data_IF_407466661381
#
_entry.id   IF_407466661381
#
_cell.length_a   1.000
_cell.length_b   1.000
_cell.length_c   1.000
_cell.angle_alpha   90.00
_cell.angle_beta   90.00
_cell.angle_gamma   90.00
#
_symmetry.space_group_name_H-M   'P 1'
#
loop_
_entity.id
_entity.type
_entity.pdbx_description
1 polymer ?
#
# COMPACT_ATOMS: atom_id res chain seq x y z
N UNK A 1 30.90 -1.57 -14.46
CA UNK A 1 29.40 -1.70 -14.32
C UNK A 1 28.80 -0.08 -15.55
N UNK A 2 27.85 -1.00 -16.26
CA UNK A 2 28.11 0.08 -17.84
C UNK A 2 27.76 1.31 -17.18
N UNK A 3 28.14 2.46 -17.62
CA UNK A 3 28.71 3.85 -17.83
C UNK A 3 26.92 4.40 -18.57
N UNK A 4 26.75 5.31 -17.29
CA UNK A 4 25.31 5.91 -17.39
C UNK A 4 25.57 7.11 -18.32
N UNK A 5 24.57 7.31 -19.02
CA UNK A 5 24.09 8.94 -19.74
C UNK A 5 24.45 9.70 -18.80
N UNK A 6 25.01 11.28 -18.77
CA UNK A 6 24.71 12.52 -17.96
C UNK A 6 23.29 12.66 -17.71
N UNK A 7 23.11 12.69 -16.46
CA UNK A 7 21.29 12.54 -16.09
C UNK A 7 20.59 11.83 -15.87
N UNK A 8 21.13 10.79 -16.23
CA UNK A 8 20.36 9.30 -16.38
C UNK A 8 21.12 7.89 -15.63
N UNK A 9 21.40 8.53 -14.22
CA UNK A 9 22.05 7.23 -13.61
C UNK A 9 21.54 6.54 -13.49
N UNK A 10 21.97 5.15 -12.84
CA UNK A 10 20.84 4.45 -11.71
C UNK A 10 19.95 4.03 -10.79
N UNK A 11 20.36 5.06 -10.11
CA UNK A 11 20.04 5.95 -9.32
C UNK A 11 18.13 6.51 -9.55
N UNK A 12 17.69 6.99 -11.07
CA UNK A 12 16.74 7.58 -11.76
C UNK A 12 15.72 5.90 -12.03
N UNK A 13 16.27 4.67 -11.77
CA UNK A 13 15.32 3.71 -11.32
C UNK A 13 14.69 3.46 -10.15
N UNK A 14 14.74 4.09 -9.03
CA UNK A 14 14.48 3.91 -7.84
C UNK A 14 14.20 5.35 -7.60
N UNK A 15 13.52 6.22 -7.78
CA UNK A 15 13.44 7.56 -7.61
C UNK A 15 11.76 7.53 -7.68
N UNK A 16 10.82 6.48 -7.97
CA UNK A 16 9.56 6.51 -7.93
C UNK A 16 8.47 7.48 -8.80
N UNK A 17 9.70 7.72 -9.76
CA UNK A 17 9.28 8.64 -10.93
C UNK A 17 9.23 7.88 -12.51
N UNK A 18 8.08 7.32 -13.04
CA UNK A 18 8.40 6.97 -14.67
C UNK A 18 8.55 7.64 -15.28
N UNK A 19 8.96 9.18 -15.44
CA UNK A 19 9.31 10.16 -16.04
C UNK A 19 10.74 10.34 -16.53
N UNK A 20 11.69 9.88 -15.43
CA UNK A 20 13.08 9.56 -15.52
C UNK A 20 13.54 8.18 -15.65
N UNK A 21 14.61 8.20 -15.85
CA UNK A 21 14.77 7.10 -16.34
C UNK A 21 16.53 6.39 -16.02
N UNK A 22 16.84 5.19 -16.06
CA UNK A 22 17.87 5.00 -15.99
C UNK A 22 18.66 4.73 -17.91
N UNK A 23 19.81 5.17 -18.14
CA UNK A 23 19.95 4.82 -19.32
C UNK A 23 21.63 4.88 -19.51
N UNK A 24 21.73 3.85 -20.43
CA UNK A 24 23.58 3.80 -20.46
C UNK A 24 24.22 4.45 -21.56
N UNK A 25 25.13 4.66 -21.94
CA UNK A 25 25.97 5.96 -22.07
C UNK A 25 25.79 5.89 -23.58
N UNK A 26 25.00 6.70 -24.07
CA UNK A 26 24.60 7.32 -25.43
C UNK A 26 25.51 6.95 -26.74
N UNK A 27 26.67 6.89 -26.40
CA UNK A 27 27.74 5.85 -27.58
C UNK A 27 27.41 4.99 -27.74
N UNK A 28 26.58 3.98 -27.01
CA UNK A 28 26.49 2.43 -26.97
C UNK A 28 28.13 1.55 -26.90
N UNK A 29 27.45 0.20 -26.71
CA UNK A 29 28.14 -0.59 -26.67
C UNK A 29 28.21 -1.28 -25.43
N UNK A 30 27.00 -0.83 -24.27
CA UNK A 30 26.96 -1.44 -23.19
C UNK A 30 25.94 -2.45 -22.78
N UNK A 31 25.56 -3.07 -23.64
CA UNK A 31 24.68 -4.05 -23.77
C UNK A 31 25.77 -5.45 -23.07
N UNK A 32 25.47 -6.41 -22.74
CA UNK A 32 26.01 -7.07 -21.53
C UNK A 32 27.14 -6.61 -20.48
N UNK A 33 26.94 -5.74 -20.58
CA UNK A 33 27.93 -4.89 -19.22
C UNK A 33 26.76 -4.76 -18.32
N UNK A 34 27.16 -5.57 -16.64
CA UNK A 34 26.20 -4.98 -15.36
C UNK A 34 25.59 -4.09 -15.05
N UNK A 35 24.74 -3.61 -14.21
CA UNK A 35 24.09 -2.61 -13.55
C UNK A 35 23.95 -3.13 -11.92
N UNK A 36 24.96 -3.05 -11.35
CA UNK A 36 24.85 -3.29 -9.69
C UNK A 36 24.23 -2.76 -8.83
N UNK A 37 23.46 -3.26 -8.13
CA UNK A 37 22.99 -2.43 -6.81
C UNK A 37 22.88 -3.23 -5.79
N UNK A 38 23.51 -2.41 -4.74
CA UNK A 38 24.44 -2.84 -3.24
C UNK A 38 23.16 -2.48 -1.80
N UNK A 39 22.53 -3.17 -1.40
CA UNK A 39 21.24 -2.81 -0.63
C UNK A 39 22.14 -2.56 1.30
N UNK A 40 21.84 -1.37 1.62
CA UNK A 40 22.14 -0.76 2.65
C UNK A 40 22.08 -1.71 3.90
N UNK A 41 21.07 -3.06 3.55
CA UNK A 41 21.02 -3.82 4.96
C UNK A 41 20.36 -5.25 3.33
N UNK A 42 20.37 -6.49 4.25
CA UNK A 42 20.33 -7.60 3.32
C UNK A 42 18.80 -7.68 3.68
N UNK A 43 17.92 -7.53 2.62
CA UNK A 43 16.54 -7.34 2.65
C UNK A 43 15.68 -8.64 2.07
N UNK A 44 14.41 -9.06 2.50
CA UNK A 44 13.99 -10.12 1.77
C UNK A 44 13.29 -9.02 0.13
N UNK A 45 13.83 -10.57 -0.69
CA UNK A 45 12.49 -9.70 -1.90
C UNK A 45 12.14 -11.18 -2.23
N UNK A 46 11.36 -11.02 -3.81
CA UNK A 46 10.55 -12.47 -4.02
C UNK A 46 10.75 -12.26 -5.50
N UNK A 47 10.94 -11.24 -5.97
CA UNK A 47 11.54 -10.67 -7.64
C UNK A 47 12.01 -9.48 -7.74
N UNK A 48 12.06 -9.02 -9.23
CA UNK A 48 12.38 -7.79 -9.75
C UNK A 48 11.05 -7.63 -10.58
N UNK A 49 10.12 -6.25 -10.89
CA UNK A 49 9.84 -5.81 -11.28
C UNK A 49 10.30 -4.68 -12.39
N UNK A 50 10.63 -4.98 -13.48
CA UNK A 50 11.26 -3.73 -14.28
C UNK A 50 10.27 -2.77 -15.03
N UNK A 51 10.29 -1.98 -15.11
CA UNK A 51 9.10 -0.57 -15.86
C UNK A 51 10.38 0.05 -17.21
N UNK A 52 9.75 -0.55 -18.31
CA UNK A 52 10.34 0.43 -19.16
C UNK A 52 10.28 1.65 -19.45
N UNK A 53 10.79 2.42 -20.20
CA UNK A 53 10.60 3.99 -20.58
C UNK A 53 9.27 4.61 -20.91
N UNK A 54 8.70 5.34 -21.10
CA UNK A 54 7.17 5.41 -21.27
C UNK A 54 7.29 6.18 -22.86
N UNK A 55 8.19 5.88 -23.72
CA UNK A 55 8.14 6.37 -25.09
C UNK A 55 9.14 5.71 -25.75
N UNK A 56 9.49 5.63 -26.88
CA UNK A 56 10.28 4.58 -27.94
C UNK A 56 10.77 3.33 -27.21
N UNK A 57 11.80 2.67 -27.38
CA UNK A 57 12.48 1.36 -27.59
C UNK A 57 13.78 1.67 -27.08
N UNK A 58 14.84 2.45 -27.50
CA UNK A 58 16.31 2.67 -26.99
C UNK A 58 16.31 2.25 -25.70
N UNK A 59 16.69 0.68 -25.24
CA UNK A 59 17.68 0.06 -24.37
C UNK A 59 16.31 -0.47 -23.65
N UNK A 60 15.46 -0.39 -24.09
CA UNK A 60 14.16 -1.84 -23.54
C UNK A 60 15.10 -3.08 -23.83
N UNK A 61 15.09 -3.36 -22.48
CA UNK A 61 15.26 -5.02 -22.55
C UNK A 61 14.63 -6.22 -22.69
N UNK A 62 15.09 -6.67 -23.64
CA UNK A 62 14.46 -8.25 -24.24
C UNK A 62 15.15 -9.81 -23.10
N UNK A 63 16.49 -9.42 -23.51
CA UNK A 63 17.32 -10.35 -22.75
C UNK A 63 18.10 -10.25 -21.49
N UNK A 64 17.51 -10.64 -19.91
CA UNK A 64 17.85 -10.71 -19.15
C UNK A 64 18.66 -11.75 -18.63
N UNK A 65 19.82 -11.47 -17.72
CA UNK A 65 20.31 -12.15 -16.23
C UNK A 65 20.73 -11.00 -15.46
N UNK A 66 20.00 -11.54 -14.31
CA UNK A 66 19.57 -11.40 -12.81
C UNK A 66 20.72 -12.06 -11.90
N UNK A 67 21.82 -11.85 -11.22
CA UNK A 67 22.17 -12.30 -9.99
C UNK A 67 21.90 -11.46 -8.59
N UNK A 68 21.57 -12.61 -8.09
CA UNK A 68 20.81 -12.06 -6.51
C UNK A 68 22.39 -12.97 -5.85
N UNK A 69 22.73 -11.60 -4.93
CA UNK A 69 23.57 -12.66 -3.88
C UNK A 69 22.95 -12.17 -2.67
N UNK A 70 22.40 -13.59 -2.11
CA UNK A 70 21.85 -13.46 -0.86
C UNK A 70 22.62 -13.01 1.11
N UNK A 71 22.57 -12.63 1.70
CA UNK A 71 23.16 -12.44 3.05
C UNK A 71 24.28 -13.30 3.03
N UNK A 72 24.04 -14.44 2.85
CA UNK A 72 25.55 -15.85 3.07
C UNK A 72 26.35 -15.58 2.19
N UNK A 73 26.53 -14.44 0.90
CA UNK A 73 26.94 -14.83 0.16
C UNK A 73 26.60 -15.48 -1.33
N UNK A 74 25.75 -16.26 -0.93
CA UNK A 74 25.23 -17.25 -2.42
C UNK A 74 25.27 -16.95 -3.46
N UNK A 75 25.28 -17.41 -4.34
CA UNK A 75 24.23 -16.36 -5.78
C UNK A 75 23.47 -16.95 -6.12
N UNK A 76 22.17 -16.67 -6.50
CA UNK A 76 20.80 -17.05 -7.30
C UNK A 76 20.78 -16.48 -8.68
N UNK A 77 21.12 -16.98 -9.99
CA UNK A 77 20.74 -16.33 -11.57
C UNK A 77 19.32 -16.75 -12.43
N UNK A 78 18.68 -15.91 -12.17
CA UNK A 78 17.32 -15.93 -12.94
C UNK A 78 17.52 -15.56 -14.54
N UNK A 79 17.40 -16.12 -15.62
CA UNK A 79 17.70 -15.51 -17.16
C UNK A 79 15.80 -15.43 -17.51
N UNK A 80 16.11 -14.35 -18.50
CA UNK A 80 14.36 -14.32 -19.13
C UNK A 80 14.82 -14.36 -20.54
N UNK A 81 14.70 -14.75 -21.15
CA UNK A 81 14.37 -14.37 -22.80
C UNK A 81 12.90 -13.85 -23.26
N UNK A 82 13.34 -13.12 -24.62
CA UNK A 82 12.36 -12.49 -25.88
C UNK A 82 10.94 -12.07 -25.23
N UNK A 83 11.33 -10.57 -24.04
CA UNK A 83 10.80 -9.77 -23.23
C UNK A 83 10.15 -8.91 -24.11
N UNK A 84 8.56 -9.20 -24.65
CA UNK A 84 8.16 -8.19 -25.84
C UNK A 84 8.53 -6.83 -26.04
N UNK A 85 8.20 -6.21 -27.18
CA UNK A 85 8.96 -4.41 -26.87
C UNK A 85 7.58 -3.94 -26.89
N UNK A 86 7.25 -3.81 -25.84
CA UNK A 86 6.09 -2.70 -24.89
C UNK A 86 6.49 -1.97 -24.17
N UNK A 87 5.99 -0.90 -23.77
CA UNK A 87 6.25 -0.19 -22.56
C UNK A 87 5.07 -0.88 -21.39
N UNK A 88 5.04 -2.18 -21.21
CA UNK A 88 3.89 -2.43 -20.28
C UNK A 88 5.81 -3.32 -19.27
N UNK A 89 5.41 -3.17 -17.88
CA UNK A 89 6.46 -3.53 -16.81
C UNK A 89 6.23 -4.93 -17.02
N UNK A 90 7.53 -5.48 -16.78
CA UNK A 90 7.73 -7.03 -16.80
C UNK A 90 8.54 -7.30 -15.21
N UNK A 91 8.07 -8.71 -15.53
CA UNK A 91 8.28 -9.41 -14.22
C UNK A 91 9.48 -10.64 -14.04
N UNK A 92 10.39 -10.25 -13.49
CA UNK A 92 11.04 -11.52 -12.51
C UNK A 92 10.40 -12.23 -11.49
N UNK A 93 10.21 -13.09 -11.28
CA UNK A 93 9.86 -13.99 -9.98
C UNK A 93 10.41 -15.08 -9.56
N UNK A 94 11.55 -15.21 -8.17
CA UNK A 94 12.22 -15.60 -8.12
C UNK A 94 11.98 -17.16 -7.72
N UNK A 95 10.23 -17.22 -7.12
CA UNK A 95 9.28 -18.53 -6.83
C UNK A 95 10.06 -19.02 -5.22
N UNK A 96 10.49 -17.87 -4.94
CA UNK A 96 11.25 -17.53 -3.26
C UNK A 96 10.91 -16.61 -2.89
N UNK A 97 11.89 -16.55 -1.31
CA UNK A 97 12.27 -15.06 -0.55
C UNK A 97 13.38 -15.56 -0.89
N UNK A 98 14.30 -14.77 -1.07
CA UNK A 98 16.15 -14.38 -0.97
C UNK A 98 16.11 -13.15 -0.14
N UNK A 99 16.71 -12.94 0.85
CA UNK A 99 17.57 -12.51 1.86
C UNK A 99 18.91 -11.65 0.96
N UNK A 100 18.43 -10.51 -0.50
CA UNK A 100 19.26 -10.15 -1.20
C UNK A 100 20.30 -9.24 -0.33
N UNK A 101 21.81 -9.26 -0.70
CA UNK A 101 22.44 -8.49 -0.36
C UNK A 101 23.16 -6.97 -1.58
N UNK A 102 23.46 -7.87 -2.43
CA UNK A 102 23.57 -7.35 -3.99
C UNK A 102 23.03 -8.04 -5.39
N UNK A 103 22.19 -7.05 -6.48
CA UNK A 103 21.93 -7.72 -7.04
C UNK A 103 22.53 -6.95 -8.11
N UNK A 104 22.59 -8.00 -9.29
CA UNK A 104 23.51 -7.36 -10.47
C UNK A 104 22.48 -8.13 -12.10
N UNK A 105 22.20 -6.66 -12.42
CA UNK A 105 21.22 -6.65 -13.32
C UNK A 105 22.03 -6.40 -14.70
N UNK A 106 21.77 -7.41 -16.02
CA UNK A 106 22.94 -7.38 -17.43
C UNK A 106 22.04 -7.38 -18.45
N UNK A 107 21.13 -6.29 -19.16
CA UNK A 107 20.53 -6.46 -20.41
C UNK A 107 21.65 -7.41 -21.30
N UNK A 108 21.41 -8.49 -22.01
CA UNK A 108 22.22 -9.27 -22.68
C UNK A 108 21.90 -9.22 -24.22
N UNK A 109 20.33 -8.92 -23.95
CA UNK A 109 19.66 -7.86 -25.22
C UNK A 109 18.71 -7.05 -24.99
N UNK A 110 18.74 -6.37 -26.36
CA UNK A 110 17.68 -4.84 -26.16
C UNK A 110 17.04 -4.75 -27.16
N UNK A 111 16.41 -3.57 -27.31
CA UNK A 111 15.55 -2.85 -28.40
C UNK A 111 16.02 -1.77 -28.51
N UNK A 112 15.98 -1.10 -29.78
CA UNK A 112 15.83 0.52 -29.88
C UNK A 112 16.47 0.20 -31.21
N UNK A 113 17.50 1.65 -31.45
CA UNK A 113 17.66 2.31 -32.94
C UNK A 113 18.97 1.50 -33.44
N UNK A 114 19.03 0.90 -34.13
CA UNK A 114 20.16 -0.11 -34.42
C UNK A 114 20.72 -1.63 -33.66
N UNK A 115 19.27 -1.21 -32.54
CA UNK A 115 19.22 -3.52 -31.69
C UNK A 115 20.44 -2.81 -30.49
N UNK A 116 20.91 -3.80 -30.76
CA UNK A 116 21.45 -4.33 -29.19
C UNK A 116 22.99 -3.15 -28.94
N UNK A 117 22.32 -1.62 -28.17
CA UNK A 117 23.23 -0.66 -28.17
C UNK A 117 23.41 -0.15 -26.45
N UNK A 118 22.10 0.15 -26.29
CA UNK A 118 21.72 0.46 -24.56
C UNK A 118 21.20 -0.31 -24.12
N UNK A 119 21.04 -0.07 -22.62
CA UNK A 119 19.93 -0.55 -21.74
C UNK A 119 19.50 0.57 -21.22
N UNK A 120 18.49 0.58 -20.76
CA UNK A 120 17.28 1.37 -20.18
C UNK A 120 16.28 0.97 -18.79
N UNK A 121 16.10 1.65 -17.68
CA UNK A 121 14.93 1.11 -17.34
C UNK A 121 14.14 2.49 -16.79
N UNK A 122 12.42 2.79 -16.64
CA UNK A 122 11.97 3.80 -16.17
C UNK A 122 11.99 3.50 -14.87
N UNK A 123 11.87 2.31 -14.33
CA UNK A 123 11.91 1.93 -12.48
C UNK A 123 12.51 0.27 -12.71
N UNK A 124 13.00 0.04 -11.31
CA UNK A 124 13.41 -1.32 -11.08
C UNK A 124 13.27 -1.49 -9.61
N UNK A 125 12.17 -2.12 -9.54
CA UNK A 125 11.23 -2.50 -8.18
C UNK A 125 11.15 -4.06 -7.77
N UNK A 126 11.77 -3.66 -6.52
CA UNK A 126 12.10 -5.08 -5.53
C UNK A 126 10.30 -5.54 -5.10
N UNK A 127 10.17 -7.13 -5.71
CA UNK A 127 8.61 -7.39 -5.02
C UNK A 127 9.47 -7.65 -4.14
N UNK A 128 8.79 -7.61 -2.79
CA UNK A 128 8.95 -8.26 -0.96
C UNK A 128 7.84 -9.22 -1.19
N UNK A 129 8.17 -10.04 0.26
CA UNK A 129 7.14 -11.23 0.57
C UNK A 129 6.18 -10.75 0.74
N UNK A 130 4.50 -10.91 0.28
CA UNK A 130 3.66 -10.30 1.58
C UNK A 130 3.38 -11.46 2.33
N UNK A 131 3.54 -9.69 3.54
CA UNK A 131 3.13 -10.50 4.84
C UNK A 131 1.99 -10.99 5.18
N UNK A 132 1.32 -12.02 5.20
CA UNK A 132 0.48 -13.03 5.42
C UNK A 132 -0.10 -12.08 7.17
N UNK A 133 -1.28 -10.90 6.42
CA UNK A 133 -1.63 -10.08 7.47
C UNK A 133 -2.34 -11.25 8.30
N UNK A 134 -1.48 -11.24 9.71
CA UNK A 134 -1.98 -12.02 10.77
C UNK A 134 -3.79 -11.44 10.86
N UNK A 135 -4.61 -12.67 11.15
CA UNK A 135 -5.96 -12.06 10.93
C UNK A 135 -6.57 -11.09 12.08
N UNK A 136 -6.98 -10.20 11.76
CA UNK A 136 -6.97 -9.48 13.17
C UNK A 136 -8.06 -10.41 14.18
N UNK A 137 -8.01 -10.31 15.19
CA UNK A 137 -8.81 -10.69 16.47
C UNK A 137 -10.13 -10.28 16.24
N UNK A 138 -11.28 -10.75 15.82
CA UNK A 138 -12.51 -9.83 16.06
C UNK A 138 -12.92 -10.29 17.25
N UNK A 139 -12.77 -11.25 17.80
CA UNK A 139 -13.74 -11.83 19.24
C UNK A 139 -14.44 -10.77 20.07
N UNK A 140 -13.73 -9.86 20.25
CA UNK A 140 -14.24 -8.49 21.19
C UNK A 140 -15.09 -7.69 20.50
N UNK A 141 -14.83 -7.83 19.24
CA UNK A 141 -15.49 -7.39 18.63
C UNK A 141 -17.38 -7.31 18.78
N UNK A 142 -16.97 -8.61 18.41
CA UNK A 142 -17.97 -9.77 18.09
C UNK A 142 -19.24 -10.28 19.08
N UNK A 143 -18.30 -10.09 20.46
CA UNK A 143 -18.65 -10.21 21.57
C UNK A 143 -20.12 -8.73 22.00
N UNK A 144 -19.10 -7.63 21.68
CA UNK A 144 -19.80 -6.49 22.07
C UNK A 144 -20.90 -6.37 20.76
N UNK A 145 -20.89 -6.56 19.93
CA UNK A 145 -21.65 -6.38 18.90
C UNK A 145 -23.31 -7.45 19.26
N UNK A 146 -22.67 -8.60 19.92
CA UNK A 146 -23.64 -9.55 20.16
C UNK A 146 -24.60 -9.09 21.52
N UNK A 147 -23.75 -8.12 21.86
CA UNK A 147 -24.43 -7.69 23.29
C UNK A 147 -24.91 -6.54 22.95
N UNK A 148 -24.96 -5.41 22.40
CA UNK A 148 -25.61 -4.42 21.84
C UNK A 148 -26.62 -4.53 20.93
N UNK A 149 -26.81 -5.49 20.31
CA UNK A 149 -28.04 -6.14 18.71
C UNK A 149 -28.80 -6.60 20.24
N UNK A 150 -28.89 -7.09 21.46
CA UNK A 150 -29.55 -7.27 22.45
C UNK A 150 -30.88 -6.09 22.86
N UNK A 151 -30.39 -4.88 22.46
CA UNK A 151 -30.91 -3.42 23.11
C UNK A 151 -32.23 -3.16 21.98
N UNK A 152 -32.88 -2.34 22.75
CA UNK A 152 -34.66 -2.22 22.14
C UNK A 152 -34.70 -1.10 21.61
N UNK A 153 -33.59 -0.55 22.26
CA UNK A 153 -33.71 1.64 22.00
C UNK A 153 -33.35 1.48 20.52
N UNK A 154 -34.18 2.07 19.48
CA UNK A 154 -34.39 2.53 18.01
C UNK A 154 -32.99 3.45 17.73
N UNK A 155 -32.67 4.29 18.97
CA UNK A 155 -31.34 4.65 18.49
C UNK A 155 -29.99 4.39 18.75
N UNK A 156 -30.47 3.16 19.87
CA UNK A 156 -28.99 2.19 19.76
C UNK A 156 -29.27 1.15 18.74
N UNK A 157 -30.03 0.99 18.01
CA UNK A 157 -30.51 0.07 16.70
C UNK A 157 -29.64 0.61 16.02
N UNK A 158 -29.84 1.92 15.31
CA UNK A 158 -29.50 2.78 14.37
C UNK A 158 -28.05 2.90 14.35
N UNK A 159 -27.30 3.01 16.08
CA UNK A 159 -25.87 2.96 15.81
C UNK A 159 -25.47 1.45 15.82
N UNK A 160 -25.90 0.63 16.50
CA UNK A 160 -25.32 -0.68 16.01
C UNK A 160 -25.16 -0.86 14.63
N UNK A 161 -26.42 -0.49 13.56
CA UNK A 161 -26.05 -1.18 12.29
C UNK A 161 -25.03 -0.17 11.77
N UNK A 162 -24.63 1.56 12.12
CA UNK A 162 -23.40 2.24 11.48
C UNK A 162 -22.50 1.48 12.00
N UNK A 163 -22.29 1.04 13.22
CA UNK A 163 -21.51 0.78 13.60
C UNK A 163 -20.78 -0.91 12.50
N UNK A 164 -21.82 -1.64 12.45
CA UNK A 164 -21.35 -2.71 11.83
C UNK A 164 -21.18 -2.19 9.77
N UNK A 165 -22.08 -1.11 9.52
CA UNK A 165 -21.89 -0.48 7.87
C UNK A 165 -20.63 -0.12 8.03
N UNK A 166 -20.16 0.70 8.92
CA UNK A 166 -18.34 0.74 8.75
C UNK A 166 -17.41 -0.49 9.27
N UNK A 167 -17.88 -1.08 10.01
CA UNK A 167 -16.62 -2.19 9.86
C UNK A 167 -16.46 -3.03 8.43
N UNK A 168 -17.92 -3.34 7.51
CA UNK A 168 -17.90 -4.10 6.72
C UNK A 168 -17.28 -2.95 5.91
N UNK A 169 -17.13 -1.79 5.66
CA UNK A 169 -16.73 -0.83 4.88
C UNK A 169 -15.02 -0.75 4.69
N UNK A 170 -14.35 -0.76 6.15
CA UNK A 170 -13.14 -1.06 6.04
C UNK A 170 -13.05 -2.23 6.10
N UNK A 171 -13.36 -3.80 6.00
CA UNK A 171 -13.11 -5.07 5.35
C UNK A 171 -12.74 -5.01 4.34
N UNK A 172 -13.98 -4.26 3.12
CA UNK A 172 -13.92 -4.75 2.07
C UNK A 172 -13.08 -3.67 1.44
N UNK A 173 -12.73 -2.74 2.15
CA UNK A 173 -11.22 -1.70 1.20
C UNK A 173 -10.22 -2.01 1.82
N UNK A 174 -9.62 -3.01 3.08
CA UNK A 174 -8.60 -3.13 3.26
C UNK A 174 -8.01 -2.40 4.02
N UNK A 175 -8.73 -1.49 5.07
CA UNK A 175 -8.72 -0.47 5.63
C UNK A 175 -8.96 -1.00 7.18
N UNK A 176 -9.27 -1.89 7.66
CA UNK A 176 -9.47 -2.69 8.99
C UNK A 176 -8.02 -2.89 9.76
N UNK A 177 -7.82 -1.66 10.88
CA UNK A 177 -6.61 -2.27 11.65
C UNK A 177 -7.26 -2.39 13.04
N UNK A 178 -6.32 -3.41 14.20
CA UNK A 178 -6.51 -3.48 15.48
C UNK A 178 -7.18 -2.54 16.45
N UNK A 179 -6.51 -1.10 16.10
CA UNK A 179 -7.21 0.28 16.65
C UNK A 179 -8.76 0.00 16.37
N UNK A 180 -8.96 0.00 15.01
CA UNK A 180 -10.65 0.07 14.86
C UNK A 180 -11.25 -0.98 15.24
N UNK A 181 -11.12 -2.25 15.29
CA UNK A 181 -11.60 -3.34 16.04
C UNK A 181 -12.28 -2.69 17.35
N UNK A 182 -10.85 -2.61 18.22
CA UNK A 182 -11.01 -2.43 19.39
C UNK A 182 -11.75 -0.93 19.88
N UNK A 183 -11.92 0.04 19.46
CA UNK A 183 -12.66 1.08 18.92
C UNK A 183 -14.04 0.48 18.67
N UNK A 184 -14.75 -0.09 17.59
CA UNK A 184 -15.74 -0.66 17.49
C UNK A 184 -16.68 -1.24 18.61
N UNK A 185 -15.63 -2.42 19.14
CA UNK A 185 -15.90 -2.69 20.26
C UNK A 185 -16.36 -2.12 21.56
N UNK A 186 -15.38 -1.21 21.84
CA UNK A 186 -15.43 0.04 22.87
C UNK A 186 -16.92 0.23 22.79
N UNK A 187 -17.03 1.53 21.59
CA UNK A 187 -18.07 2.01 21.41
C UNK A 187 -19.67 1.07 21.71
N UNK A 188 -19.68 -0.12 21.42
CA UNK A 188 -20.53 -0.65 21.48
C UNK A 188 -21.29 -1.27 22.74
N UNK A 189 -20.04 -1.34 23.10
CA UNK A 189 -19.84 -1.82 24.27
C UNK A 189 -20.45 -0.69 25.70
N UNK A 190 -20.28 0.97 24.92
CA UNK A 190 -20.94 1.82 25.73
C UNK A 190 -22.77 2.38 25.60
N UNK A 191 -23.06 1.35 24.25
CA UNK A 191 -24.58 1.32 24.39
C UNK A 191 -25.57 0.87 25.35
N UNK A 192 -26.45 1.48 26.06
CA UNK A 192 -27.16 1.02 26.90
C UNK A 192 -28.97 1.56 26.15
N UNK A 193 -29.54 0.27 26.88
CA UNK A 193 -31.10 1.26 26.65
C UNK A 193 -31.39 2.30 27.79
N UNK A 194 -31.95 2.85 27.28
CA UNK A 194 -32.73 4.44 28.61
C UNK A 194 -33.19 3.45 29.34
N UNK A 195 -33.15 3.74 30.59
CA UNK A 195 -34.11 3.32 31.67
C UNK A 195 -35.72 3.83 31.34
N UNK A 196 -36.67 2.64 31.33
CA UNK A 196 -38.00 3.40 30.80
C UNK A 196 -38.13 4.03 32.25
N UNK A 197 -38.70 5.56 31.83
CA UNK A 197 -38.85 6.69 32.40
C UNK A 197 -40.21 5.81 33.15
N UNK A 198 -40.45 5.81 34.83
CA UNK A 198 -41.62 4.95 35.45
C UNK A 198 -42.69 6.18 35.06
N UNK A 199 -44.06 5.97 34.49
CA UNK A 199 -44.90 6.55 34.06
C UNK A 199 -45.07 7.85 35.21
N UNK A 200 -45.20 8.88 34.29
CA UNK A 200 -45.35 9.97 35.42
C UNK A 200 -46.38 9.85 35.54
N UNK A 201 -47.13 10.38 37.01
CA UNK A 201 -48.58 10.61 37.39
C UNK A 201 -48.82 11.75 36.43
N UNK A 202 -50.04 11.84 35.28
CA UNK A 202 -50.63 13.10 34.79
C UNK A 202 -51.31 14.19 35.64
N UNK A 203 -50.12 15.09 35.83
CA UNK A 203 -50.37 16.20 36.36
C UNK A 203 -50.29 17.71 35.01
N UNK A 204 -51.21 18.18 34.58
CA UNK A 204 -51.27 19.40 34.09
C UNK A 204 -50.66 20.65 33.88
N UNK A 205 -50.13 21.40 33.20
CA UNK A 205 -49.77 22.60 32.94
C UNK A 205 -48.32 22.82 33.58
N UNK A 206 -47.60 23.26 32.94
CA UNK A 206 -46.51 23.78 32.80
C UNK A 206 -45.60 23.78 31.74
N UNK A 207 -45.83 24.95 30.69
CA UNK A 207 -44.48 24.75 29.69
C UNK A 207 -43.14 25.80 30.18
N UNK A 208 -42.33 24.90 30.48
CA UNK A 208 -40.99 25.04 30.78
C UNK A 208 -40.51 24.95 29.38
N UNK A 209 -39.50 25.60 28.71
CA UNK A 209 -38.42 25.88 28.11
C UNK A 209 -37.25 24.99 28.15
N UNK A 210 -36.58 24.45 27.63
CA UNK A 210 -35.66 23.73 28.13
C UNK A 210 -34.37 24.52 28.44
N UNK A 211 -33.52 23.84 29.23
CA UNK A 211 -32.58 25.22 29.55
C UNK A 211 -31.09 24.89 28.67
N UNK A 212 -31.37 26.62 28.00
CA UNK A 212 -30.34 26.44 27.23
C UNK A 212 -28.88 26.00 27.62
N UNK A 213 -28.28 24.85 27.48
CA UNK A 213 -26.82 25.15 27.67
C UNK A 213 -26.05 25.86 27.18
N UNK A 214 -25.13 27.16 27.61
CA UNK A 214 -24.10 27.83 27.13
C UNK A 214 -23.11 27.23 27.45
N UNK A 215 -22.62 26.81 26.17
CA UNK A 215 -21.21 26.07 26.16
C UNK A 215 -20.23 27.79 25.90
N UNK A 216 -19.43 27.91 26.75
CA UNK A 216 -18.31 28.78 26.75
C UNK A 216 -17.15 28.63 26.14
N UNK A 217 -17.38 29.65 24.76
CA UNK A 217 -16.41 29.49 23.91
C UNK A 217 -16.38 28.51 22.30
N UNK A 218 -18.06 28.58 22.22
CA UNK A 218 -18.33 27.49 20.74
C UNK A 218 -19.32 28.45 19.98
N UNK A 219 -18.35 29.10 19.17
CA UNK A 219 -19.20 29.65 17.83
C UNK A 219 -19.06 28.85 16.74
N UNK A 220 -20.59 28.11 16.99
CA UNK A 220 -21.00 27.26 15.93
C UNK A 220 -21.66 28.58 14.36
N UNK A 221 -21.57 27.43 13.12
CA UNK A 221 -22.32 27.92 12.58
C UNK A 221 -23.78 28.76 12.67
N UNK A 222 -24.28 28.42 13.60
CA UNK A 222 -25.94 28.75 14.38
C UNK A 222 -25.87 30.02 15.42
N UNK A 223 -25.11 30.16 15.57
CA UNK A 223 -25.01 31.06 16.63
C UNK A 223 -25.48 32.77 16.08
N UNK A 224 -26.42 32.56 16.42
CA UNK A 224 -27.44 33.87 16.20
C UNK A 224 -26.85 35.23 17.48
N UNK A 225 -26.37 36.07 16.71
CA UNK A 225 -25.51 37.17 17.31
C UNK A 225 -27.09 37.82 17.41
N UNK A 226 -27.17 38.70 18.85
CA UNK A 226 -27.69 39.16 19.71
C UNK A 226 -26.96 40.53 19.91
#
# INVERSE_FOLDING_TARGET
DAPAQPGEGLENAFDGNVSSLWHTSWSGGDVGKPATMVLKEPTEITGLRYVPRASDSNGNLRDVKLVVTDESGKEHTFTVTDWPNNNKPKDIDFGKTIKAKKIVLTGTKTYGDGGDKYQSAAELIFTRPQVAETPLDLSGYEAALAKAQKLTDKENQEEVAGVQASMKYATDNHLLTERMVEFFADYLNQLQDKAAKPDAPTSSKGEEQPPVLEVPGYTGPYGTAG
#
